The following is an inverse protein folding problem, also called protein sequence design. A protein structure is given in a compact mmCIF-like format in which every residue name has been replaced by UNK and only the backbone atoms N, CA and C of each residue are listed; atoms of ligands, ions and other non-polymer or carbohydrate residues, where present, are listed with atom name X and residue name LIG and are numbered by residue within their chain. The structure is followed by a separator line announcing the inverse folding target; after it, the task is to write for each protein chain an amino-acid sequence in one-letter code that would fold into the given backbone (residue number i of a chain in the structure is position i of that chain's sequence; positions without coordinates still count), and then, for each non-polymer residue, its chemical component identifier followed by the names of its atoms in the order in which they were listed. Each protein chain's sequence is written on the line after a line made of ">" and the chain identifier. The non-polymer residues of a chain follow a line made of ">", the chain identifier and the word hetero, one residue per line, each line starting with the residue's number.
data_IF_626094017212
#
_entry.id   IF_626094017212
#
_cell.length_a   1.000
_cell.length_b   1.000
_cell.length_c   1.000
_cell.angle_alpha   90.00
_cell.angle_beta   90.00
_cell.angle_gamma   90.00
#
_symmetry.space_group_name_H-M   'P 1'
#
loop_
_entity.id
_entity.type
_entity.pdbx_description
1 polymer ?
#
# COMPACT_ATOMS: atom_id res chain seq x y z
N UNK A 1 16.37 -16.72 30.67
CA UNK A 1 15.41 -16.78 29.88
C UNK A 1 14.82 -15.67 28.53
N UNK A 2 15.66 -14.50 29.00
CA UNK A 2 15.66 -13.14 27.54
C UNK A 2 16.67 -13.17 26.77
N UNK A 3 17.51 -14.28 26.43
CA UNK A 3 18.36 -13.92 26.04
C UNK A 3 18.84 -14.43 24.64
N UNK A 4 17.60 -14.91 24.04
CA UNK A 4 17.24 -15.71 22.71
C UNK A 4 16.24 -14.98 22.01
N UNK A 5 15.05 -13.77 22.74
CA UNK A 5 14.28 -13.72 22.25
C UNK A 5 13.97 -12.76 20.78
N UNK A 6 13.95 -13.34 20.10
CA UNK A 6 14.16 -12.62 18.86
C UNK A 6 12.28 -11.90 18.15
N UNK A 7 12.23 -10.51 18.83
CA UNK A 7 10.99 -10.58 18.36
C UNK A 7 10.60 -9.59 16.93
N UNK A 8 9.72 -10.06 16.14
CA UNK A 8 9.41 -9.62 14.73
C UNK A 8 8.71 -8.11 15.10
N UNK A 9 9.00 -7.03 14.64
CA UNK A 9 8.46 -5.66 14.34
C UNK A 9 7.50 -5.05 13.49
N UNK A 10 8.30 -5.85 12.13
CA UNK A 10 7.40 -5.44 11.13
C UNK A 10 6.70 -6.19 10.07
N UNK A 11 5.65 -6.33 10.06
CA UNK A 11 4.90 -7.50 9.48
C UNK A 11 4.40 -7.79 8.08
N UNK A 12 5.94 -7.52 7.40
CA UNK A 12 6.05 -7.54 5.91
C UNK A 12 6.12 -8.84 5.31
N UNK A 13 7.15 -9.73 5.39
CA UNK A 13 7.50 -11.10 4.54
C UNK A 13 8.75 -11.40 5.36
N UNK A 14 8.82 -13.03 4.58
CA UNK A 14 10.10 -13.51 5.80
C UNK A 14 11.29 -12.85 5.31
N UNK A 15 11.34 -12.05 4.47
CA UNK A 15 12.47 -11.51 3.41
C UNK A 15 12.78 -10.23 4.13
N UNK A 16 11.52 -9.48 4.45
CA UNK A 16 11.86 -7.91 4.73
C UNK A 16 11.29 -7.86 6.11
N UNK A 17 10.65 -8.73 7.40
CA UNK A 17 10.94 -8.70 8.50
C UNK A 17 12.11 -8.37 9.40
N UNK A 18 11.75 -7.37 9.94
CA UNK A 18 13.03 -6.48 11.22
C UNK A 18 13.06 -7.61 12.67
N UNK A 19 13.53 -7.72 13.43
CA UNK A 19 13.73 -8.20 14.38
C UNK A 19 14.34 -7.53 15.77
N UNK A 20 13.46 -7.63 16.96
CA UNK A 20 14.23 -6.84 17.92
C UNK A 20 14.60 -7.81 19.14
N UNK A 21 15.85 -7.65 19.55
CA UNK A 21 16.28 -8.68 20.68
C UNK A 21 16.40 -7.34 22.00
N UNK A 22 15.49 -7.77 22.91
CA UNK A 22 15.48 -6.78 23.74
C UNK A 22 17.04 -7.31 24.60
N UNK A 23 17.40 -6.87 25.06
CA UNK A 23 18.68 -6.00 26.41
C UNK A 23 18.77 -6.16 27.46
N UNK A 24 19.06 -7.43 28.40
CA UNK A 24 18.88 -6.76 29.70
C UNK A 24 20.02 -6.39 30.34
N UNK A 25 19.71 -5.07 30.91
CA UNK A 25 21.17 -4.48 31.23
C UNK A 25 21.64 -4.42 32.57
N UNK A 26 20.15 -4.38 33.43
CA UNK A 26 20.29 -4.73 34.60
C UNK A 26 19.35 -5.75 34.97
N UNK A 27 19.89 -6.62 36.12
CA UNK A 27 19.04 -7.29 36.77
C UNK A 27 18.71 -7.15 38.04
N UNK A 28 18.61 -5.82 38.78
CA UNK A 28 18.50 -5.29 40.04
C UNK A 28 17.33 -4.11 39.84
N UNK A 29 16.09 -3.72 40.56
CA UNK A 29 16.04 -2.09 40.46
C UNK A 29 16.89 -0.96 40.88
N UNK A 30 17.30 -0.14 39.95
CA UNK A 30 18.01 0.56 39.85
C UNK A 30 17.52 2.03 40.57
N UNK A 31 17.36 2.30 41.74
CA UNK A 31 16.98 3.04 42.71
C UNK A 31 16.77 4.67 42.04
N UNK A 32 17.58 5.15 41.34
CA UNK A 32 17.66 6.00 40.98
C UNK A 32 16.98 6.47 39.77
N UNK A 33 16.33 5.74 39.14
CA UNK A 33 15.53 5.68 37.92
C UNK A 33 14.36 5.44 37.99
N UNK A 34 13.41 6.58 38.36
CA UNK A 34 12.32 6.67 38.36
C UNK A 34 11.19 5.78 36.99
N UNK A 35 10.37 4.69 37.40
CA UNK A 35 9.94 4.43 37.01
C UNK A 35 8.67 4.56 36.57
N UNK A 36 7.94 5.35 35.38
CA UNK A 36 6.76 5.55 34.78
C UNK A 36 5.55 4.08 35.25
N UNK A 37 4.50 4.30 35.56
CA UNK A 37 3.54 3.47 35.86
C UNK A 37 2.48 3.10 34.79
N UNK A 38 3.05 3.19 33.14
CA UNK A 38 2.56 3.05 32.01
C UNK A 38 2.98 2.13 31.30
N UNK A 39 2.51 1.32 29.97
CA UNK A 39 2.84 1.16 28.80
C UNK A 39 3.75 1.47 27.72
N UNK A 40 5.14 1.09 27.70
CA UNK A 40 5.39 0.91 26.63
C UNK A 40 4.79 0.01 25.24
N UNK A 41 4.15 0.52 23.77
CA UNK A 41 4.47 -0.20 22.82
C UNK A 41 5.33 -0.01 21.95
N UNK A 42 6.16 -0.79 21.64
CA UNK A 42 7.57 -0.98 20.90
C UNK A 42 7.41 -1.91 19.11
N UNK A 43 6.81 -1.07 18.93
CA UNK A 43 6.74 -1.21 17.44
C UNK A 43 8.17 -1.39 16.31
N UNK A 44 8.05 -1.51 14.95
CA UNK A 44 8.94 -1.05 13.69
C UNK A 44 7.87 -0.73 12.51
N UNK A 45 8.30 0.37 11.74
CA UNK A 45 7.92 0.80 10.13
C UNK A 45 8.94 0.55 9.50
N UNK A 46 8.19 -0.13 8.21
CA UNK A 46 8.80 0.24 6.76
C UNK A 46 8.64 1.46 5.88
N UNK A 47 9.56 2.26 6.56
CA UNK A 47 9.19 3.43 6.14
C UNK A 47 10.54 3.84 5.95
N UNK A 48 11.04 4.84 4.79
CA UNK A 48 10.22 5.42 4.58
C UNK A 48 9.72 5.21 2.48
N UNK A 49 10.24 3.90 2.35
CA UNK A 49 10.14 3.98 0.78
C UNK A 49 8.70 3.35 0.79
N UNK A 50 7.64 2.51 1.14
CA UNK A 50 6.48 2.02 0.68
C UNK A 50 5.29 2.96 1.56
N UNK A 51 4.25 3.55 1.47
CA UNK A 51 3.12 3.99 2.19
C UNK A 51 2.33 3.04 2.93
N UNK A 52 2.48 1.97 1.55
CA UNK A 52 0.94 0.82 1.78
C UNK A 52 1.68 -0.16 3.11
N UNK A 53 3.02 -0.12 2.80
CA UNK A 53 3.61 -1.77 3.81
C UNK A 53 3.44 -1.27 5.29
N UNK A 54 4.00 0.33 5.05
CA UNK A 54 4.38 1.50 6.37
C UNK A 54 2.50 1.57 7.06
N UNK A 55 1.57 1.46 6.25
CA UNK A 55 0.27 1.63 6.81
C UNK A 55 -0.50 0.30 7.49
N UNK A 56 -0.15 -0.72 6.11
CA UNK A 56 -0.74 -1.87 6.60
C UNK A 56 -0.02 -3.16 7.29
N UNK A 57 1.25 -2.89 7.60
CA UNK A 57 2.36 -3.79 7.81
C UNK A 57 2.98 -3.24 9.49
N UNK A 58 2.73 -1.99 9.31
CA UNK A 58 3.01 -1.16 10.98
C UNK A 58 2.33 -0.58 11.66
N UNK A 59 1.02 0.68 11.44
CA UNK A 59 0.72 0.97 11.72
C UNK A 59 -0.97 0.89 11.90
N UNK A 60 -1.62 0.24 11.16
CA UNK A 60 -2.40 -0.72 11.60
C UNK A 60 -2.48 -1.88 12.70
N UNK A 61 -1.73 -2.73 12.23
CA UNK A 61 -0.99 -4.03 13.40
C UNK A 61 -0.39 -2.87 14.61
N UNK A 62 0.05 -2.33 14.56
CA UNK A 62 -0.05 -1.04 16.05
C UNK A 62 -1.12 -0.51 17.15
N UNK A 63 -2.01 0.16 15.90
CA UNK A 63 -3.34 0.60 16.33
C UNK A 63 -3.97 -1.19 16.68
N UNK A 64 -4.14 -1.74 16.09
CA UNK A 64 -4.94 -3.43 16.95
C UNK A 64 -4.44 -3.89 18.29
N UNK A 65 -2.68 -3.70 18.26
CA UNK A 65 -2.13 -4.26 19.56
C UNK A 65 -2.56 -3.17 20.34
N UNK A 66 -2.46 -2.09 20.28
CA UNK A 66 -2.51 -1.05 21.50
C UNK A 66 -4.32 -0.89 21.88
N UNK A 67 -5.16 -1.54 20.82
CA UNK A 67 -6.86 -1.92 21.56
C UNK A 67 -7.01 -2.87 22.14
N UNK A 68 -6.11 -4.04 21.62
CA UNK A 68 -6.06 -5.37 22.40
C UNK A 68 -5.71 -5.45 23.79
N UNK A 69 -4.44 -4.36 23.75
CA UNK A 69 -3.98 -4.26 25.43
C UNK A 69 -4.43 -3.55 26.15
N UNK A 70 -5.46 -2.42 25.28
CA UNK A 70 -5.83 -1.42 26.64
C UNK A 70 -4.90 -0.40 26.71
N UNK A 71 -4.22 -0.16 25.65
CA UNK A 71 -3.39 1.10 25.13
C UNK A 71 -4.64 2.30 25.40
N UNK A 72 -4.15 3.57 25.98
CA UNK A 72 -5.03 4.83 25.90
C UNK A 72 -4.24 5.56 24.61
N UNK A 73 -4.59 6.77 24.23
CA UNK A 73 -4.33 7.77 23.51
C UNK A 73 -3.05 8.76 24.71
N UNK A 74 -3.03 8.23 25.62
CA UNK A 74 -1.46 9.05 26.06
C UNK A 74 -0.48 8.37 26.09
N UNK A 75 -0.65 6.57 25.19
CA UNK A 75 0.19 5.67 25.75
C UNK A 75 1.52 6.16 25.21
N UNK A 76 2.63 5.37 25.47
CA UNK A 76 4.19 5.64 25.07
C UNK A 76 4.28 4.57 23.88
N UNK A 77 4.75 5.13 22.61
CA UNK A 77 5.79 4.30 21.99
C UNK A 77 6.82 4.51 21.49
N UNK A 78 7.32 3.06 21.14
CA UNK A 78 8.85 3.32 20.82
C UNK A 78 9.03 2.87 19.49
N UNK A 79 9.75 3.36 18.38
CA UNK A 79 10.19 2.99 17.22
C UNK A 79 11.43 2.39 17.42
N UNK A 80 11.85 1.02 17.65
CA UNK A 80 12.69 0.32 17.75
C UNK A 80 13.68 0.03 16.39
N UNK A 81 12.52 0.30 15.57
CA UNK A 81 13.33 -0.45 13.99
C UNK A 81 12.68 0.73 13.03
N UNK A 82 13.40 1.39 11.65
CA UNK A 82 12.64 1.64 10.85
C UNK A 82 13.15 1.10 9.40
N UNK A 83 12.92 0.37 8.94
CA UNK A 83 13.29 -0.87 7.73
C UNK A 83 14.30 0.57 6.77
N UNK A 84 15.19 -0.47 6.38
CA UNK A 84 16.34 0.65 5.81
C UNK A 84 15.80 1.93 4.61
N UNK A 85 16.27 2.92 5.57
CA UNK A 85 15.73 4.04 4.57
C UNK A 85 17.04 3.87 3.64
N UNK A 86 16.68 3.80 2.21
CA UNK A 86 17.81 4.56 1.68
C UNK A 86 17.69 6.03 1.46
N UNK A 87 18.90 6.62 1.97
CA UNK A 87 19.72 7.68 2.52
C UNK A 87 18.79 9.19 1.24
N UNK A 88 18.26 9.12 -0.17
CA UNK A 88 18.06 9.24 -1.06
C UNK A 88 16.52 9.31 -1.33
N UNK A 89 15.82 8.60 -0.69
CA UNK A 89 14.02 8.48 -0.58
C UNK A 89 13.90 9.86 0.45
N UNK A 90 13.00 10.88 -0.14
CA UNK A 90 12.46 12.03 0.75
C UNK A 90 11.55 11.21 2.28
N UNK A 91 12.11 11.76 2.85
CA UNK A 91 11.16 10.92 4.42
C UNK A 91 10.02 11.73 4.43
N UNK A 92 8.98 10.22 4.11
CA UNK A 92 7.51 10.74 4.54
C UNK A 92 6.92 11.54 5.92
N UNK A 93 6.27 12.27 6.03
CA UNK A 93 5.71 12.77 7.47
C UNK A 93 4.83 11.74 7.90
N UNK A 94 5.38 10.39 9.08
CA UNK A 94 4.47 9.60 9.33
C UNK A 94 4.06 9.79 10.85
N UNK A 95 3.20 9.72 11.37
CA UNK A 95 2.45 10.14 12.91
C UNK A 95 1.84 8.85 13.00
N UNK A 96 1.75 8.36 14.01
CA UNK A 96 0.19 8.60 14.94
C UNK A 96 -0.12 9.05 15.84
N UNK A 97 -0.64 10.80 15.70
CA UNK A 97 -0.61 11.85 16.38
C UNK A 97 -2.91 11.08 16.36
N UNK A 98 -3.06 11.18 15.54
CA UNK A 98 -4.84 10.76 14.86
C UNK A 98 -5.03 9.87 16.16
N UNK A 99 -4.54 8.51 16.36
CA UNK A 99 -4.69 7.64 17.47
C UNK A 99 -3.97 7.73 19.00
N UNK A 100 -2.76 8.84 19.18
CA UNK A 100 -1.64 8.56 20.03
C UNK A 100 -1.82 10.11 20.41
N UNK A 101 -1.97 10.37 21.32
CA UNK A 101 -1.76 11.77 21.73
C UNK A 101 -0.40 11.69 22.95
N UNK A 102 0.01 10.64 23.07
CA UNK A 102 1.20 9.94 24.02
C UNK A 102 2.92 10.33 23.43
N UNK A 103 3.73 10.32 23.73
CA UNK A 103 5.08 9.89 23.78
C UNK A 103 5.11 9.52 22.49
N UNK A 104 6.12 9.38 21.41
CA UNK A 104 6.70 8.46 20.19
C UNK A 104 7.92 8.71 20.10
N UNK A 105 8.89 8.01 20.97
CA UNK A 105 10.32 7.07 21.68
C UNK A 105 10.57 7.20 19.33
N UNK A 106 11.58 7.44 19.31
CA UNK A 106 12.56 7.26 17.77
C UNK A 106 13.57 7.36 17.78
N UNK A 107 15.01 6.71 17.28
CA UNK A 107 16.36 6.05 17.68
C UNK A 107 16.75 7.02 16.13
N UNK A 108 16.26 7.64 15.46
CA UNK A 108 17.27 8.79 14.36
C UNK A 108 16.60 10.47 14.36
N UNK A 109 17.15 11.55 14.10
CA UNK A 109 16.45 12.62 13.72
C UNK A 109 15.75 12.61 12.24
N UNK A 110 15.75 11.86 11.89
CA UNK A 110 15.30 11.71 10.38
C UNK A 110 13.67 11.03 10.96
N UNK A 111 13.68 10.65 12.15
CA UNK A 111 12.26 10.10 12.11
C UNK A 111 11.38 10.93 12.99
N UNK A 112 11.84 12.18 12.95
CA UNK A 112 10.91 13.33 14.09
C UNK A 112 10.70 14.07 13.17
N UNK A 113 9.44 13.73 12.64
CA UNK A 113 8.25 14.08 11.81
C UNK A 113 7.41 15.15 12.26
N UNK A 114 7.05 15.18 13.88
CA UNK A 114 6.12 15.89 14.92
C UNK A 114 6.58 15.79 15.88
N UNK A 115 5.95 16.55 16.21
CA UNK A 115 6.06 17.12 18.23
C UNK A 115 5.44 16.23 19.03
N UNK A 116 5.13 14.80 18.77
CA UNK A 116 4.70 13.69 18.90
C UNK A 116 5.94 13.09 19.41
N UNK A 117 6.81 13.26 18.49
CA UNK A 117 7.81 12.40 17.81
C UNK A 117 9.23 12.84 18.89
N UNK A 118 10.20 12.31 19.97
CA UNK A 118 11.69 12.40 20.33
C UNK A 118 12.35 11.55 20.78
N UNK A 119 13.52 12.25 20.34
CA UNK A 119 14.76 11.53 20.41
C UNK A 119 15.47 11.87 22.30
N UNK A 120 15.72 10.49 22.50
CA UNK A 120 15.92 10.43 24.22
C UNK A 120 17.43 10.84 23.52
N UNK A 121 18.03 11.93 24.93
CA UNK A 121 19.25 12.27 24.72
C UNK A 121 20.12 11.04 25.10
N UNK A 122 21.29 10.63 24.68
CA UNK A 122 22.25 9.30 25.00
C UNK A 122 22.46 9.20 26.41
N UNK A 123 22.17 9.85 26.99
CA UNK A 123 22.17 9.64 28.58
C UNK A 123 21.07 10.12 29.77
N UNK A 124 20.06 9.70 29.10
CA UNK A 124 18.20 9.59 29.64
C UNK A 124 17.73 8.58 29.35
N UNK A 125 18.00 8.00 30.21
CA UNK A 125 17.11 6.44 30.87
C UNK A 125 15.52 6.66 31.49
N UNK A 126 14.60 6.08 30.22
CA UNK A 126 13.33 6.32 31.17
C UNK A 126 12.57 4.32 31.29
N UNK A 127 12.25 4.34 32.07
CA UNK A 127 11.40 3.39 32.73
C UNK A 127 10.22 2.97 32.81
N UNK A 128 10.08 2.00 32.38
CA UNK A 128 8.01 1.43 32.44
C UNK A 128 7.63 0.46 32.89
N UNK A 129 6.69 0.34 33.56
CA UNK A 129 6.24 -0.82 34.13
C UNK A 129 6.12 -2.10 33.93
N UNK A 130 5.66 -1.40 31.88
CA UNK A 130 5.62 -2.69 31.31
C UNK A 130 5.76 -2.25 30.17
N UNK A 131 6.03 -3.26 28.99
CA UNK A 131 6.18 -3.09 27.80
C UNK A 131 5.38 -3.93 26.75
N UNK A 132 4.65 -3.88 25.68
CA UNK A 132 4.14 -4.73 24.71
C UNK A 132 5.24 -4.43 23.19
N UNK A 133 5.45 -5.61 23.10
CA UNK A 133 6.73 -5.47 21.94
C UNK A 133 6.27 -6.47 20.91
N UNK A 134 6.23 -5.70 19.54
CA UNK A 134 5.95 -6.03 18.33
C UNK A 134 3.95 -6.30 18.25
N UNK A 135 4.03 -6.29 16.73
CA UNK A 135 2.28 -6.05 16.48
C UNK A 135 1.88 -7.27 16.87
N UNK A 136 2.22 -8.48 16.88
CA UNK A 136 1.95 -9.45 17.36
C UNK A 136 1.49 -10.22 15.93
N UNK A 137 2.68 -9.93 14.98
CA UNK A 137 2.51 -10.79 13.56
C UNK A 137 1.02 -10.65 12.61
N UNK A 138 0.52 -9.62 12.73
CA UNK A 138 -1.08 -9.58 12.64
C UNK A 138 -0.82 -8.97 11.35
N UNK A 139 -1.36 -9.24 10.39
CA UNK A 139 -1.87 -8.57 8.60
C UNK A 139 -2.86 -9.23 7.92
N UNK A 140 -2.81 -8.84 6.78
CA UNK A 140 -3.95 -9.73 5.79
C UNK A 140 -3.30 -11.01 5.17
N UNK A 141 -2.42 -11.26 5.24
CA UNK A 141 -1.53 -12.16 4.31
C UNK A 141 -1.99 -13.49 4.52
N UNK A 142 -2.33 -14.56 3.94
CA UNK A 142 -2.90 -16.27 4.20
C UNK A 142 -1.27 -16.32 4.51
N UNK A 143 -0.43 -16.43 4.30
CA UNK A 143 0.88 -17.67 4.21
C UNK A 143 1.74 -16.95 5.54
N UNK A 144 1.66 -15.83 5.91
CA UNK A 144 3.08 -14.74 6.42
C UNK A 144 2.30 -14.59 8.04
N UNK A 145 1.07 -14.43 8.33
CA UNK A 145 0.52 -13.89 8.98
C UNK A 145 0.19 -14.60 10.32
N UNK A 146 0.21 -14.71 11.57
CA UNK A 146 -0.04 -15.86 12.72
C UNK A 146 -1.94 -14.89 13.02
N UNK A 147 -1.79 -14.12 12.96
CA UNK A 147 -3.33 -13.12 13.24
C UNK A 147 -3.83 -12.62 11.92
N UNK A 148 -5.47 -12.43 11.97
CA UNK A 148 -5.86 -11.41 10.92
C UNK A 148 -5.68 -9.99 11.64
N UNK A 149 -6.26 -9.07 10.96
CA UNK A 149 -6.49 -8.05 11.02
C UNK A 149 -7.87 -7.84 10.68
N UNK A 150 -8.65 -7.59 11.88
CA UNK A 150 -10.20 -7.78 12.15
C UNK A 150 -10.97 -6.41 10.64
N UNK A 151 -12.01 -6.87 10.67
CA UNK A 151 -12.53 -5.63 9.64
C UNK A 151 -13.05 -4.15 10.21
N UNK A 152 -13.27 -4.31 11.60
CA UNK A 152 -13.69 -2.90 12.21
C UNK A 152 -12.52 -2.51 13.09
N UNK A 153 -11.33 -3.73 12.95
CA UNK A 153 -9.94 -2.46 13.14
C UNK A 153 -9.49 -1.47 12.11
N UNK A 154 -9.72 -2.14 11.00
CA UNK A 154 -9.70 -1.25 9.83
C UNK A 154 -10.34 0.34 9.81
N UNK A 155 -11.82 -0.40 10.10
CA UNK A 155 -12.93 1.09 9.71
C UNK A 155 -12.66 1.99 10.97
N UNK A 156 -12.44 1.61 12.31
CA UNK A 156 -12.06 2.10 13.46
C UNK A 156 -10.54 2.85 12.87
N UNK A 157 -9.96 2.25 12.45
CA UNK A 157 -8.70 3.34 12.37
C UNK A 157 -8.61 4.11 11.14
N UNK A 158 -9.18 4.03 10.08
CA UNK A 158 -9.66 4.99 9.26
C UNK A 158 -10.78 6.40 9.95
N UNK A 159 -12.07 5.54 10.54
CA UNK A 159 -12.53 6.47 10.96
C UNK A 159 -12.54 8.01 12.26
N UNK A 160 -10.88 6.91 12.78
CA UNK A 160 -10.26 8.01 13.49
C UNK A 160 -9.28 9.22 13.00
N UNK A 161 -8.65 8.50 12.34
CA UNK A 161 -8.00 9.23 11.19
C UNK A 161 -8.53 10.79 10.56
N UNK A 162 -9.86 9.84 9.70
CA UNK A 162 -11.14 11.35 8.92
C UNK A 162 -11.74 12.14 9.88
N UNK A 163 -11.42 11.36 10.95
CA UNK A 163 -12.45 12.46 12.10
C UNK A 163 -11.09 13.48 12.50
N UNK A 164 -10.10 13.02 12.87
CA UNK A 164 -8.53 13.74 13.19
C UNK A 164 -8.48 14.83 12.48
N UNK A 165 -8.48 14.36 11.06
CA UNK A 165 -7.24 14.80 10.37
C UNK A 165 -8.32 15.65 9.05
N UNK A 166 -9.98 15.72 9.15
CA UNK A 166 -10.62 15.98 8.23
C UNK A 166 -11.70 16.48 9.11
N UNK A 167 -12.46 16.22 10.11
CA UNK A 167 -13.96 16.69 10.41
C UNK A 167 -12.96 17.41 11.54
N UNK A 168 -12.18 17.60 11.91
CA UNK A 168 -11.61 18.53 13.00
C UNK A 168 -10.90 19.69 11.89
N UNK A 169 -10.51 19.34 10.38
CA UNK A 169 -9.63 20.24 10.29
C UNK A 169 -8.31 20.40 10.11
N UNK A 170 -7.60 19.07 11.14
CA UNK A 170 -5.85 19.28 11.44
C UNK A 170 -5.04 19.09 10.54
N UNK A 171 -5.50 18.80 9.45
CA UNK A 171 -4.78 18.09 8.14
C UNK A 171 -4.00 18.96 8.09
N UNK A 172 -4.03 20.71 8.10
CA UNK A 172 -3.66 21.89 7.34
C UNK A 172 -2.58 22.02 8.48
N UNK A 173 -2.89 22.17 9.90
CA UNK A 173 -1.89 22.34 11.11
C UNK A 173 -0.39 21.41 11.15
N UNK A 174 -1.34 19.93 10.58
CA UNK A 174 -0.16 18.86 10.38
C UNK A 174 1.00 19.37 9.27
N UNK A 175 0.36 19.82 8.18
CA UNK A 175 1.28 20.16 7.31
C UNK A 175 2.23 21.44 7.50
N UNK A 176 1.73 21.83 7.99
CA UNK A 176 2.28 23.14 8.55
C UNK A 176 3.67 23.02 9.56
N UNK A 177 3.59 22.17 10.38
CA UNK A 177 4.22 21.78 11.39
C UNK A 177 5.40 20.91 10.47
N UNK A 178 4.91 20.16 9.40
CA UNK A 178 6.13 19.15 8.90
C UNK A 178 7.46 20.35 8.45
N UNK A 179 7.11 21.11 8.17
CA UNK A 179 7.87 22.23 7.79
C UNK A 179 8.89 22.95 8.28
N UNK A 180 8.66 22.55 9.92
CA UNK A 180 9.61 23.49 10.95
C UNK A 180 10.91 22.41 11.31
N UNK A 181 10.87 21.25 10.15
CA UNK A 181 12.02 20.53 11.23
C UNK A 181 13.34 20.10 10.08
N UNK A 182 13.19 21.68 8.89
CA UNK A 182 13.78 21.55 7.28
C UNK A 182 14.09 20.17 7.05
N UNK A 183 13.02 19.62 7.03
CA UNK A 183 13.61 18.46 6.18
C UNK A 183 12.64 18.73 4.40
N UNK A 184 12.88 20.02 4.09
CA UNK A 184 12.25 19.80 2.59
C UNK A 184 11.54 19.76 1.59
N UNK A 185 10.46 19.26 2.65
CA UNK A 185 9.48 18.78 1.89
C UNK A 185 8.09 19.18 1.74
N UNK A 186 7.36 18.84 0.64
CA UNK A 186 6.44 19.26 0.45
C UNK A 186 4.90 18.26 0.64
N UNK A 187 5.14 17.91 1.41
CA UNK A 187 4.22 17.28 1.96
C UNK A 187 2.61 17.46 1.52
N UNK A 188 2.21 18.60 1.58
CA UNK A 188 0.71 19.09 0.87
C UNK A 188 0.86 19.38 -0.89
N UNK A 189 2.19 18.70 -1.53
CA UNK A 189 2.04 18.80 -2.89
C UNK A 189 1.07 17.95 -3.42
N UNK A 190 0.55 16.71 -2.74
CA UNK A 190 -0.23 16.40 -4.10
C UNK A 190 -1.45 16.90 -3.46
N UNK A 191 -2.05 17.37 -2.27
CA UNK A 191 -3.08 18.77 -2.10
C UNK A 191 -3.07 19.83 -3.39
N UNK A 192 -2.01 20.22 -3.26
CA UNK A 192 -1.53 21.83 -4.41
C UNK A 192 -1.56 21.41 -5.56
N UNK A 193 -1.37 20.11 -5.80
CA UNK A 193 -1.15 19.79 -7.21
C UNK A 193 -2.32 19.02 -8.18
N UNK A 194 -3.67 18.52 -7.21
CA UNK A 194 -4.60 18.21 -7.27
C UNK A 194 -5.35 18.84 -8.36
N UNK A 195 -5.96 18.38 -9.64
CA UNK A 195 -6.49 18.80 -10.90
C UNK A 195 -8.18 18.24 -10.62
N UNK A 196 -9.15 18.70 -10.00
CA UNK A 196 -10.73 18.95 -10.11
C UNK A 196 -11.24 19.20 -11.22
N UNK A 197 -11.92 18.44 -11.87
CA UNK A 197 -12.99 18.79 -13.00
C UNK A 197 -14.57 18.05 -12.46
N UNK A 198 -15.33 19.23 -12.78
CA UNK A 198 -16.62 19.02 -12.27
C UNK A 198 -17.58 19.05 -13.89
N UNK A 199 -18.38 18.02 -13.78
CA UNK A 199 -19.34 18.01 -14.38
C UNK A 199 -20.42 19.71 -15.01
N UNK A 200 -20.20 19.63 -16.25
CA UNK A 200 -20.96 20.93 -16.92
C UNK A 200 -22.26 21.04 -16.29
N UNK A 201 -22.89 20.39 -16.08
CA UNK A 201 -24.78 20.24 -15.95
C UNK A 201 -24.83 20.53 -14.63
N UNK A 202 -23.78 20.55 -13.72
CA UNK A 202 -23.97 20.45 -11.97
C UNK A 202 -23.86 22.04 -11.48
N UNK A 203 -24.27 23.08 -12.61
CA UNK A 203 -24.69 24.16 -12.21
C UNK A 203 -25.92 24.62 -10.96
N UNK A 204 -27.00 23.55 -11.50
CA UNK A 204 -28.35 24.09 -11.19
C UNK A 204 -28.21 23.61 -9.71
N UNK A 205 -28.27 23.63 -8.62
CA UNK A 205 -28.79 23.36 -7.13
C UNK A 205 -29.15 21.83 -6.48
N UNK A 206 -29.13 20.72 -7.36
CA UNK A 206 -30.13 19.30 -6.84
C UNK A 206 -29.17 18.42 -6.98
N UNK A 207 -27.80 18.61 -6.09
CA UNK A 207 -26.77 18.14 -7.03
C UNK A 207 -25.82 16.82 -6.14
N UNK A 208 -26.54 16.65 -5.33
CA UNK A 208 -26.24 15.88 -3.69
C UNK A 208 -26.12 13.79 -4.22
N UNK A 209 -25.98 13.58 -5.83
CA UNK A 209 -25.82 12.49 -5.92
C UNK A 209 -24.59 12.14 -6.86
N UNK A 210 -23.97 12.98 -6.89
CA UNK A 210 -22.76 13.26 -8.12
C UNK A 210 -21.30 12.18 -7.63
N UNK A 211 -21.26 10.93 -8.06
CA UNK A 211 -20.28 10.56 -7.58
C UNK A 211 -18.49 11.13 -7.90
N UNK A 212 -17.66 10.70 -7.13
CA UNK A 212 -16.25 10.96 -7.14
C UNK A 212 -15.69 10.24 -7.68
N UNK A 213 -14.83 10.01 -8.52
CA UNK A 213 -13.64 9.40 -8.88
C UNK A 213 -12.41 10.03 -9.17
N UNK A 214 -11.44 9.44 -8.32
CA UNK A 214 -9.98 9.81 -7.83
C UNK A 214 -9.61 8.90 -8.92
N UNK A 215 -8.07 9.59 -9.80
CA UNK A 215 -7.45 9.00 -10.52
C UNK A 215 -6.01 9.17 -9.96
N UNK A 216 -4.76 8.18 -9.41
CA UNK A 216 -3.72 8.57 -8.95
C UNK A 216 -2.67 8.02 -10.29
N UNK A 217 -1.79 9.14 -10.17
CA UNK A 217 -1.20 9.02 -11.31
C UNK A 217 0.39 9.24 -11.38
N UNK A 218 1.34 8.39 -12.02
CA UNK A 218 2.67 8.74 -11.14
C UNK A 218 3.45 9.30 -12.89
N UNK A 219 4.53 10.12 -12.38
CA UNK A 219 5.34 10.80 -13.39
C UNK A 219 6.33 10.05 -14.26
N UNK A 220 6.73 8.99 -13.29
CA UNK A 220 8.09 8.22 -13.53
C UNK A 220 7.56 6.98 -13.73
N UNK A 221 7.78 6.31 -13.03
CA UNK A 221 7.23 4.23 -13.10
C UNK A 221 6.26 4.48 -12.85
N UNK A 222 5.75 3.55 -13.54
CA UNK A 222 4.22 2.51 -13.32
C UNK A 222 3.12 3.77 -13.96
N UNK A 223 3.37 4.65 -14.69
CA UNK A 223 2.41 6.00 -15.14
C UNK A 223 1.24 5.07 -15.89
N UNK A 224 0.36 5.39 -16.09
CA UNK A 224 -0.98 5.48 -16.85
C UNK A 224 -0.66 6.75 -18.15
N UNK A 225 -0.30 5.95 -19.17
CA UNK A 225 0.27 6.81 -19.99
C UNK A 225 -1.14 7.47 -20.82
N UNK A 226 -1.83 7.36 -20.95
CA UNK A 226 -3.33 7.51 -21.43
C UNK A 226 -4.30 8.14 -19.99
N UNK A 227 -3.76 8.74 -19.23
CA UNK A 227 -5.06 9.04 -18.38
C UNK A 227 -5.55 9.99 -18.98
N UNK A 228 -5.37 11.08 -19.67
CA UNK A 228 -6.48 12.56 -19.98
C UNK A 228 -7.50 11.57 -20.80
N UNK A 229 -7.24 10.36 -21.46
CA UNK A 229 -8.33 9.75 -22.29
C UNK A 229 -8.96 9.05 -21.40
N UNK A 230 -8.84 8.67 -20.29
CA UNK A 230 -9.62 8.22 -19.32
C UNK A 230 -10.49 9.48 -18.29
N UNK A 231 -9.56 10.53 -18.26
CA UNK A 231 -10.27 11.66 -17.74
C UNK A 231 -11.52 12.34 -19.11
N UNK A 232 -11.36 12.70 -19.98
CA UNK A 232 -12.30 12.68 -21.35
C UNK A 232 -13.40 12.17 -21.04
N UNK A 233 -12.84 10.68 -20.99
CA UNK A 233 -14.31 9.85 -21.20
C UNK A 233 -15.16 9.95 -20.00
N UNK A 234 -14.74 10.74 -18.62
CA UNK A 234 -15.51 10.28 -17.70
C UNK A 234 -16.25 11.84 -16.81
N UNK A 235 -15.33 12.32 -17.12
CA UNK A 235 -15.38 14.21 -16.69
C UNK A 235 -16.87 14.84 -17.13
N UNK A 236 -17.58 14.19 -18.00
CA UNK A 236 -19.08 14.71 -18.23
C UNK A 236 -19.99 14.54 -17.33
N UNK A 237 -20.15 13.19 -16.83
CA UNK A 237 -20.94 12.51 -15.73
C UNK A 237 -20.73 12.52 -14.50
N UNK A 238 -19.15 12.48 -14.07
CA UNK A 238 -18.62 12.37 -12.33
C UNK A 238 -17.55 13.75 -12.28
N UNK A 239 -17.48 13.73 -10.94
CA UNK A 239 -16.09 14.86 -10.45
C UNK A 239 -15.07 13.91 -10.81
N UNK A 240 -14.13 14.29 -11.38
CA UNK A 240 -12.53 13.65 -11.19
C UNK A 240 -11.81 14.55 -10.51
N UNK A 241 -11.25 13.67 -9.50
CA UNK A 241 -9.93 14.23 -8.79
C UNK A 241 -8.50 13.36 -9.44
N UNK A 242 -7.56 14.13 -10.33
CA UNK A 242 -6.55 13.64 -10.48
C UNK A 242 -5.43 14.28 -9.75
N UNK A 243 -4.90 13.22 -8.92
CA UNK A 243 -4.07 13.25 -7.89
C UNK A 243 -2.47 12.69 -8.03
N UNK A 244 -1.48 13.33 -7.57
CA UNK A 244 -0.05 12.88 -7.91
C UNK A 244 0.97 12.71 -6.44
N UNK A 245 1.22 11.77 -6.46
CA UNK A 245 2.05 11.60 -4.85
C UNK A 245 3.58 11.78 -5.15
N UNK A 246 3.95 11.83 -6.72
CA UNK A 246 5.09 11.56 -7.26
C UNK A 246 6.51 12.61 -6.18
N UNK A 247 5.42 14.00 -5.97
CA UNK A 247 5.87 14.95 -5.19
C UNK A 247 5.80 14.61 -3.80
N UNK A 248 5.34 13.90 -2.80
CA UNK A 248 4.87 14.14 -1.44
C UNK A 248 3.51 13.85 -1.50
N UNK A 249 3.36 13.40 -0.13
CA UNK A 249 1.80 13.45 0.36
C UNK A 249 1.79 12.43 1.64
N UNK A 250 1.34 13.41 2.46
CA UNK A 250 1.35 13.12 3.65
C UNK A 250 0.41 12.01 4.11
N UNK A 251 0.67 11.33 5.40
CA UNK A 251 -1.19 10.52 6.03
C UNK A 251 -2.27 11.29 6.00
N UNK A 252 -2.25 12.58 6.69
CA UNK A 252 -2.79 13.48 6.77
C UNK A 252 -3.69 14.26 5.42
N UNK A 253 -2.30 14.60 4.85
CA UNK A 253 -2.63 14.82 3.26
C UNK A 253 -3.83 13.93 2.39
N UNK A 254 -3.21 12.95 2.43
CA UNK A 254 -3.93 11.67 1.80
C UNK A 254 -5.32 11.41 2.49
N UNK A 255 -5.58 11.36 3.88
CA UNK A 255 -6.74 11.28 4.28
C UNK A 255 -7.57 11.92 4.03
N UNK A 256 -7.41 13.80 3.51
CA UNK A 256 -8.26 14.79 3.21
C UNK A 256 -8.59 14.49 1.54
N UNK A 257 -7.73 13.72 1.03
CA UNK A 257 -7.92 13.82 -0.27
C UNK A 257 -9.06 12.65 -1.00
N UNK A 258 -8.59 11.65 0.09
CA UNK A 258 -9.12 10.80 0.12
C UNK A 258 -11.08 9.89 0.40
N UNK A 259 -11.20 10.94 1.34
CA UNK A 259 -12.31 10.47 2.09
C UNK A 259 -13.87 10.66 1.11
N UNK A 260 -13.88 11.34 0.18
CA UNK A 260 -15.06 11.16 -0.40
C UNK A 260 -15.17 10.58 -1.61
N UNK A 261 -14.35 10.37 -1.65
CA UNK A 261 -14.06 9.07 -3.15
C UNK A 261 -14.92 8.09 -2.94
N UNK A 262 -15.50 8.01 -4.18
CA UNK A 262 -16.45 6.63 -4.66
C UNK A 262 -16.01 5.60 -5.13
N UNK A 263 -14.50 5.98 -6.32
CA UNK A 263 -13.97 4.57 -7.23
C UNK A 263 -12.41 5.52 -7.24
N UNK A 264 -11.53 4.69 -6.60
CA UNK A 264 -10.35 5.07 -7.10
C UNK A 264 -9.39 4.31 -8.85
N UNK A 265 -8.79 4.69 -8.90
CA UNK A 265 -8.33 4.55 -10.63
C UNK A 265 -6.90 4.62 -10.24
N UNK A 266 -6.34 3.85 -9.93
CA UNK A 266 -4.55 3.79 -9.77
C UNK A 266 -3.73 2.77 -10.69
N UNK A 267 -2.67 3.23 -11.24
CA UNK A 267 -1.59 2.30 -11.30
C UNK A 267 -0.95 1.29 -10.35
N UNK A 268 -1.17 -0.28 -10.60
CA UNK A 268 -0.48 -1.33 -9.44
C UNK A 268 0.68 -0.65 -8.17
N UNK A 269 0.30 0.10 -7.15
CA UNK A 269 1.59 0.09 -6.44
C UNK A 269 1.43 1.08 -4.98
N UNK A 270 2.19 1.25 -4.30
CA UNK A 270 2.21 2.21 -2.78
C UNK A 270 0.90 3.16 -2.39
N UNK A 271 0.40 3.91 -3.67
CA UNK A 271 -0.19 5.18 -3.68
C UNK A 271 -1.39 4.25 -3.51
N UNK A 272 -1.73 3.43 -3.90
CA UNK A 272 -3.13 1.99 -3.50
C UNK A 272 -3.11 2.42 -1.76
N UNK A 273 -2.69 2.59 -1.02
CA UNK A 273 -2.62 2.41 0.12
C UNK A 273 -3.21 3.39 0.99
N UNK A 274 -3.56 4.85 0.23
CA UNK A 274 -4.43 6.13 0.42
C UNK A 274 -6.16 5.32 0.16
N UNK A 275 -6.41 4.73 -0.32
CA UNK A 275 -7.54 4.18 -0.36
C UNK A 275 -8.33 3.63 0.82
N UNK A 276 -7.32 3.13 1.81
CA UNK A 276 -7.71 3.23 3.14
C UNK A 276 -8.59 4.53 3.69
N UNK A 277 -8.61 5.60 3.02
CA UNK A 277 -9.25 6.73 3.69
C UNK A 277 -10.29 6.94 2.85
N UNK A 278 -10.81 5.98 2.02
CA UNK A 278 -12.09 6.42 1.41
C UNK A 278 -13.62 6.16 2.19
N UNK A 279 -14.64 5.95 1.58
CA UNK A 279 -15.91 6.06 2.34
C UNK A 279 -15.90 4.28 2.51
N UNK A 280 -17.04 4.30 3.28
CA UNK A 280 -17.27 2.68 3.21
C UNK A 280 -18.12 2.34 1.71
N UNK A 281 -17.96 1.18 0.87
CA UNK A 281 -18.79 0.47 -0.23
C UNK A 281 -17.91 1.55 -0.96
N UNK A 282 -16.76 1.52 -1.13
CA UNK A 282 -15.59 2.22 -2.35
C UNK A 282 -15.21 0.68 -2.97
N UNK A 283 -14.41 1.32 -4.08
CA UNK A 283 -14.05 0.52 -5.30
C UNK A 283 -12.89 0.86 -5.90
N UNK A 284 -11.98 0.45 -6.03
CA UNK A 284 -10.30 0.58 -6.32
C UNK A 284 -10.53 -0.24 -7.36
N UNK A 285 -9.39 0.32 -8.61
CA UNK A 285 -9.24 0.16 -9.91
C UNK A 285 -7.65 -0.20 -10.29
N UNK A 286 -6.96 -0.69 -9.78
CA UNK A 286 -5.69 -0.91 -10.13
C UNK A 286 -5.86 -1.36 -11.64
N UNK A 287 -5.03 -0.49 -12.45
CA UNK A 287 -4.42 -0.54 -13.48
C UNK A 287 -3.33 -1.47 -13.73
N UNK A 288 -3.11 -2.20 -14.50
CA UNK A 288 -1.94 -3.07 -14.06
C UNK A 288 -1.00 -3.37 -15.94
N UNK A 289 0.22 -2.98 -16.02
CA UNK A 289 1.08 -3.69 -17.36
C UNK A 289 0.53 -5.15 -17.92
N UNK A 290 1.18 -4.72 -18.69
CA UNK A 290 0.15 -6.54 -19.60
C UNK A 290 1.50 -7.50 -19.41
N UNK A 291 1.13 -8.75 -18.82
CA UNK A 291 1.98 -9.61 -18.07
C UNK A 291 2.06 -9.52 -16.99
N UNK A 292 1.45 -8.45 -15.88
CA UNK A 292 1.86 -8.34 -14.47
C UNK A 292 0.47 -8.41 -14.01
N UNK A 293 0.42 -8.92 -12.71
CA UNK A 293 -0.53 -9.01 -12.00
C UNK A 293 -0.16 -9.48 -10.50
N UNK A 294 -0.39 -8.87 -9.58
CA UNK A 294 -0.06 -8.77 -7.92
C UNK A 294 -1.54 -8.70 -7.34
N UNK A 295 -1.74 -10.00 -6.39
CA UNK A 295 -3.00 -9.81 -5.86
C UNK A 295 -2.42 -9.04 -4.23
N UNK A 296 -1.14 -8.37 -3.91
CA UNK A 296 -0.70 -7.47 -2.62
C UNK A 296 -1.89 -7.20 -1.96
N UNK A 297 -2.53 -6.09 -2.83
CA UNK A 297 -3.45 -4.95 -2.56
C UNK A 297 -4.99 -5.87 -2.37
N UNK A 298 -5.18 -6.88 -2.97
CA UNK A 298 -6.57 -7.54 -2.72
C UNK A 298 -6.30 -8.20 -1.38
N UNK A 299 -5.47 -8.50 -0.63
CA UNK A 299 -5.71 -8.43 0.99
C UNK A 299 -5.99 -7.82 1.93
N UNK A 300 -5.02 -6.55 1.98
CA UNK A 300 -5.74 -5.62 2.65
C UNK A 300 -6.87 -4.88 2.49
N UNK A 301 -7.73 -4.84 1.04
CA UNK A 301 -8.76 -4.77 0.80
C UNK A 301 -10.21 -5.22 0.73
N UNK A 302 -9.86 -6.41 0.50
CA UNK A 302 -11.11 -7.77 1.36
C UNK A 302 -10.83 -7.78 2.56
N UNK A 303 -9.86 -7.60 3.53
CA UNK A 303 -9.93 -7.24 4.80
C UNK A 303 -10.68 -6.45 5.61
N UNK A 304 -10.77 -4.83 4.64
CA UNK A 304 -11.27 -4.23 5.68
C UNK A 304 -13.01 -3.50 4.54
N UNK A 305 -13.35 -4.46 3.85
CA UNK A 305 -14.11 -4.63 2.89
C UNK A 305 -14.70 -3.59 1.83
N UNK A 306 -13.55 -3.58 1.00
CA UNK A 306 -13.29 -2.83 -0.37
C UNK A 306 -13.12 -3.64 -1.56
N UNK A 307 -14.10 -2.73 -2.52
CA UNK A 307 -14.26 -4.01 -3.38
C UNK A 307 -13.08 -3.30 -4.49
N UNK A 308 -12.07 -4.46 -5.18
CA UNK A 308 -10.68 -4.09 -5.67
C UNK A 308 -10.66 -5.25 -6.93
N UNK A 309 -10.46 -4.49 -7.73
CA UNK A 309 -10.14 -5.11 -9.39
C UNK A 309 -8.93 -4.50 -10.42
N UNK A 310 -7.92 -5.71 -10.43
CA UNK A 310 -7.09 -5.57 -11.19
C UNK A 310 -7.74 -5.68 -12.61
N UNK A 311 -7.88 -4.83 -13.59
CA UNK A 311 -7.08 -4.60 -15.07
C UNK A 311 -6.12 -4.12 -15.82
N UNK A 312 -5.90 -5.75 -15.91
CA UNK A 312 -4.88 -5.84 -17.12
C UNK A 312 -5.24 -5.34 -18.61
N UNK A 313 -4.56 -4.76 -19.47
CA UNK A 313 -4.91 -4.55 -20.65
C UNK A 313 -4.43 -5.68 -21.47
N UNK A 314 -5.13 -6.51 -21.97
CA UNK A 314 -4.89 -7.43 -22.72
C UNK A 314 -4.16 -7.41 -24.32
N UNK A 315 -4.60 -6.02 -24.70
CA UNK A 315 -4.46 -5.70 -26.56
C UNK A 315 -2.85 -5.04 -26.56
N UNK A 316 -2.16 -5.64 -27.40
CA UNK A 316 -0.48 -5.16 -28.05
C UNK A 316 -0.73 -3.82 -28.34
N UNK A 317 -1.70 -3.58 -28.60
CA UNK A 317 -1.85 -1.44 -28.31
C UNK A 317 -1.53 -1.03 -26.79
N UNK A 318 -1.39 -1.62 -25.80
CA UNK A 318 -1.47 -1.07 -24.47
C UNK A 318 0.20 -1.33 -23.99
N UNK A 319 0.83 -1.77 -24.53
CA UNK A 319 2.39 -2.08 -24.24
C UNK A 319 2.83 -0.52 -24.84
N UNK A 320 3.80 -0.04 -23.42
CA UNK A 320 4.49 1.33 -23.31
C UNK A 320 5.69 0.50 -22.80
N UNK A 321 7.07 0.80 -23.87
CA UNK A 321 8.49 0.52 -23.98
C UNK A 321 9.40 1.92 -23.20
N UNK A 322 9.65 1.79 -22.12
CA UNK A 322 10.65 2.16 -21.29
C UNK A 322 11.70 1.54 -21.47
N UNK A 323 12.90 1.80 -22.35
CA UNK A 323 13.58 0.95 -22.45
C UNK A 323 15.10 1.27 -21.93
N UNK A 324 15.11 2.50 -21.57
CA UNK A 324 16.05 3.01 -20.01
C UNK A 324 16.07 2.21 -19.36
N UNK A 325 14.56 2.30 -18.62
CA UNK A 325 14.30 1.19 -17.17
C UNK A 325 13.97 -0.02 -17.22
N UNK A 326 14.06 -1.16 -18.53
CA UNK A 326 14.54 -2.20 -19.08
C UNK A 326 15.84 -2.86 -18.89
N UNK A 327 16.61 -1.94 -19.26
CA UNK A 327 18.10 -2.00 -19.32
C UNK A 327 18.55 -2.12 -18.16
N UNK A 328 18.41 -0.81 -16.90
CA UNK A 328 18.68 -0.74 -15.77
C UNK A 328 18.32 -1.82 -14.97
N UNK A 329 16.94 -2.45 -14.99
CA UNK A 329 16.04 -3.56 -14.56
C UNK A 329 17.11 -4.67 -14.55
N UNK A 330 16.95 -4.89 -15.73
CA UNK A 330 17.89 -6.09 -16.39
C UNK A 330 19.05 -6.41 -16.00
N UNK A 331 19.76 -5.16 -16.07
CA UNK A 331 21.29 -5.44 -15.61
C UNK A 331 21.57 -5.10 -14.10
N UNK A 332 20.87 -4.92 -13.31
CA UNK A 332 20.08 -5.51 -12.04
C UNK A 332 20.14 -6.53 -11.38
N UNK A 333 19.20 -7.33 -12.42
CA UNK A 333 19.46 -8.96 -12.50
C UNK A 333 20.26 -9.21 -13.04
N UNK A 334 21.30 -8.85 -13.61
CA UNK A 334 22.50 -9.62 -13.97
C UNK A 334 22.10 -9.86 -15.78
N UNK A 335 20.69 -9.56 -16.48
CA UNK A 335 21.07 -9.83 -17.58
C UNK A 335 21.35 -8.68 -18.15
N UNK A 336 22.05 -8.78 -19.53
CA UNK A 336 23.00 -7.88 -20.32
C UNK A 336 22.35 -8.36 -21.61
N UNK A 337 21.60 -7.43 -22.16
CA UNK A 337 21.20 -7.22 -24.05
C UNK A 337 22.44 -6.17 -24.65
N UNK A 338 22.88 -6.66 -25.48
CA UNK A 338 24.05 -5.81 -25.87
C UNK A 338 23.93 -4.65 -26.94
N UNK A 339 22.29 -4.12 -27.39
CA UNK A 339 21.85 -3.22 -27.71
C UNK A 339 20.64 -2.28 -27.36
N UNK A 340 20.27 -1.67 -27.71
CA UNK A 340 18.88 -0.75 -27.16
C UNK A 340 17.48 -1.61 -28.16
N UNK A 341 17.94 -2.16 -29.32
CA UNK A 341 17.11 -2.36 -30.65
C UNK A 341 16.72 -4.17 -30.00
N UNK A 342 17.83 -4.62 -29.26
CA UNK A 342 16.58 -6.15 -28.04
C UNK A 342 16.40 -5.59 -26.68
N UNK A 343 16.90 -5.16 -26.21
CA UNK A 343 16.19 -4.61 -25.04
C UNK A 343 14.45 -3.99 -25.73
N UNK A 344 14.60 -3.33 -26.86
CA UNK A 344 12.97 -2.98 -27.16
C UNK A 344 12.17 -4.34 -27.52
N UNK A 345 12.83 -5.20 -28.12
CA UNK A 345 12.00 -6.37 -28.85
C UNK A 345 11.85 -7.22 -27.77
N UNK A 346 12.51 -7.32 -26.30
CA UNK A 346 12.47 -8.41 -25.54
C UNK A 346 11.11 -7.29 -24.34
N UNK A 347 11.27 -6.30 -24.35
CA UNK A 347 10.65 -5.28 -23.63
C UNK A 347 9.04 -4.97 -23.95
N UNK A 348 8.82 -5.15 -25.09
CA UNK A 348 8.06 -4.69 -26.29
C UNK A 348 7.30 -5.47 -26.25
N UNK A 349 7.71 -7.26 -25.83
CA UNK A 349 6.81 -8.33 -26.04
C UNK A 349 6.19 -8.54 -27.71
N UNK A 350 7.68 -8.13 -28.34
CA UNK A 350 7.68 -8.90 -29.89
C UNK A 350 7.56 -9.78 -30.20
N UNK A 351 6.39 -10.31 -31.24
CA UNK A 351 5.42 -11.29 -32.03
C UNK A 351 5.01 -11.78 -30.65
N UNK A 352 4.47 -11.65 -29.68
CA UNK A 352 3.54 -11.56 -28.47
C UNK A 352 4.24 -12.53 -27.44
N UNK A 353 5.81 -12.66 -27.42
CA UNK A 353 6.40 -13.00 -26.30
C UNK A 353 6.55 -12.51 -25.80
N UNK A 354 6.64 -12.73 -24.39
CA UNK A 354 7.01 -12.16 -22.85
C UNK A 354 8.41 -11.86 -22.66
N UNK A 355 8.52 -11.01 -22.29
CA UNK A 355 10.41 -10.30 -21.92
C UNK A 355 11.13 -12.12 -21.54
N UNK A 356 10.56 -12.70 -20.48
CA UNK A 356 11.43 -13.39 -20.15
C UNK A 356 11.60 -14.64 -21.32
N UNK A 357 10.64 -14.89 -21.82
CA UNK A 357 10.58 -15.91 -22.92
C UNK A 357 11.72 -15.41 -24.30
N UNK A 358 11.73 -14.22 -24.38
CA UNK A 358 12.50 -13.43 -25.47
C UNK A 358 14.22 -13.08 -24.58
N UNK A 359 14.25 -13.07 -23.32
CA UNK A 359 15.75 -12.75 -22.87
C UNK A 359 16.34 -14.26 -22.77
N UNK A 360 15.48 -15.26 -22.63
CA UNK A 360 15.94 -16.48 -22.57
C UNK A 360 16.42 -16.93 -23.86
N UNK A 361 15.34 -16.93 -24.91
CA UNK A 361 15.75 -17.06 -26.56
C UNK A 361 16.70 -16.50 -26.72
N UNK A 362 17.17 -15.53 -26.52
CA UNK A 362 18.34 -14.64 -27.10
C UNK A 362 19.50 -15.21 -26.39
N UNK A 363 19.75 -15.82 -25.13
CA UNK A 363 20.53 -16.20 -24.04
C UNK A 363 21.06 -17.48 -24.87
N UNK A 364 20.43 -18.81 -25.39
CA UNK A 364 20.17 -19.98 -25.80
C UNK A 364 20.34 -20.07 -27.22
N UNK A 365 20.74 -18.68 -27.92
CA UNK A 365 20.81 -18.51 -29.82
C UNK A 365 22.92 -18.72 -29.21
N UNK A 366 22.98 -19.72 -29.99
CA UNK A 366 24.40 -19.87 -29.87
C UNK A 366 25.67 -19.16 -30.86
N UNK A 367 24.29 -18.08 -31.39
CA UNK A 367 25.53 -16.85 -32.14
C UNK A 367 25.28 -15.97 -30.93
N UNK A 368 24.89 -16.11 -30.26
CA UNK A 368 25.24 -15.08 -28.91
C UNK A 368 26.12 -15.61 -27.76
N UNK A 369 26.62 -16.59 -27.80
CA UNK A 369 27.16 -17.01 -27.01
C UNK A 369 28.72 -16.46 -26.87
N UNK A 370 29.22 -15.79 -27.83
CA UNK A 370 30.26 -15.22 -28.13
C UNK A 370 30.59 -13.67 -27.48
N UNK A 371 29.18 -13.57 -27.64
CA UNK A 371 28.71 -11.76 -27.36
C UNK A 371 28.45 -12.11 -25.49
N UNK A 372 27.96 -13.01 -25.15
CA UNK A 372 27.86 -13.16 -23.74
C UNK A 372 29.34 -14.03 -23.44
N UNK A 373 29.96 -14.01 -23.57
CA UNK A 373 31.19 -15.17 -23.04
C UNK A 373 30.90 -16.67 -22.78
N UNK A 374 30.02 -16.80 -22.85
CA UNK A 374 29.66 -18.43 -22.69
C UNK A 374 28.69 -18.23 -21.65
N UNK A 375 28.54 -17.29 -21.01
CA UNK A 375 27.45 -17.13 -20.13
C UNK A 375 25.80 -17.99 -20.54
N UNK A 376 25.54 -18.45 -19.47
CA UNK A 376 24.01 -19.02 -19.29
C UNK A 376 23.30 -18.38 -18.55
N UNK A 377 21.94 -17.65 -19.02
CA UNK A 377 21.14 -16.92 -17.81
C UNK A 377 19.94 -18.25 -16.69
N UNK A 378 19.78 -18.37 -16.39
CA UNK A 378 18.69 -19.30 -15.40
C UNK A 378 17.97 -18.38 -15.86
N UNK A 379 16.48 -19.35 -15.95
CA UNK A 379 14.95 -19.17 -15.97
C UNK A 379 14.32 -18.29 -14.52
N UNK A 380 14.91 -18.80 -13.32
CA UNK A 380 14.32 -17.53 -12.46
C UNK A 380 14.87 -16.34 -12.86
N UNK A 381 16.20 -16.32 -13.33
CA UNK A 381 17.09 -14.59 -13.06
C UNK A 381 16.78 -14.12 -14.34
N UNK A 382 15.90 -14.59 -15.14
CA UNK A 382 15.15 -14.12 -16.64
C UNK A 382 13.79 -14.00 -16.26
N UNK A 383 13.08 -14.34 -15.47
CA UNK A 383 11.38 -14.58 -15.06
C UNK A 383 11.48 -13.21 -13.85
N UNK A 384 12.73 -13.50 -12.93
CA UNK A 384 12.87 -12.32 -11.90
C UNK A 384 13.00 -11.01 -12.82
N UNK A 385 13.76 -10.48 -13.76
CA UNK A 385 14.32 -9.33 -14.13
C UNK A 385 13.47 -9.06 -15.44
N UNK A 386 12.11 -9.97 -15.67
CA UNK A 386 10.92 -9.65 -16.62
C UNK A 386 9.42 -9.14 -15.57
N UNK A 387 9.69 -9.57 -14.61
CA UNK A 387 8.29 -9.51 -13.15
C UNK A 387 8.34 -7.97 -12.81
N UNK A 388 10.15 -7.64 -12.81
CA UNK A 388 10.55 -6.19 -12.07
C UNK A 388 10.37 -5.43 -13.06
N UNK A 389 10.80 -5.82 -14.21
CA UNK A 389 10.36 -4.33 -15.59
C UNK A 389 8.77 -3.88 -15.26
N UNK A 390 7.90 -5.26 -16.04
CA UNK A 390 6.25 -5.34 -16.17
C UNK A 390 6.00 -4.46 -14.73
N UNK A 391 6.15 -4.76 -13.85
CA UNK A 391 6.14 -4.02 -12.40
C UNK A 391 6.34 -2.30 -12.48
N UNK A 392 7.20 -1.92 -13.16
CA UNK A 392 7.82 -0.58 -12.99
C UNK A 392 7.22 -0.32 -14.45
N UNK A 393 6.70 -0.99 -15.66
CA UNK A 393 6.59 -0.33 -16.36
C UNK A 393 5.57 0.15 -17.02
N UNK A 394 5.62 1.61 -17.75
CA UNK A 394 4.61 2.15 -18.09
C UNK A 394 3.43 1.85 -18.51
N UNK A 395 1.90 2.23 -18.39
CA UNK A 395 1.09 0.92 -19.21
C UNK A 395 -0.30 2.07 -19.43
N UNK A 396 -1.03 1.39 -20.32
CA UNK A 396 -2.34 1.91 -20.82
C UNK A 396 -3.19 1.12 -20.08
N UNK A 397 -4.16 2.13 -19.83
CA UNK A 397 -6.05 1.86 -19.64
C UNK A 397 -6.69 1.51 -20.59
N UNK A 398 -7.36 0.00 -20.95
CA UNK A 398 -8.13 -0.47 -22.21
C UNK A 398 -9.52 0.19 -21.84
N UNK A 399 -9.60 1.74 -22.41
CA UNK A 399 -10.98 1.73 -22.10
C UNK A 399 -11.77 1.69 -22.60
N UNK A 400 -12.20 0.56 -23.43
CA UNK A 400 -12.97 0.24 -23.80
C UNK A 400 -13.56 -0.75 -23.03
N UNK A 401 -13.01 -1.72 -21.88
CA UNK A 401 -13.45 -2.44 -20.79
C UNK A 401 -13.18 -1.29 -19.65
N UNK A 402 -12.73 -0.49 -19.56
CA UNK A 402 -12.68 0.30 -18.05
C UNK A 402 -13.63 1.14 -17.97
N UNK A 403 -13.80 2.10 -19.38
CA UNK A 403 -15.16 3.08 -19.00
C UNK A 403 -16.54 2.24 -18.78
N UNK A 404 -17.43 0.92 -19.61
CA UNK A 404 -18.07 0.40 -19.29
C UNK A 404 -18.06 0.00 -17.95
N UNK A 405 -16.92 -0.61 -17.11
CA UNK A 405 -16.92 -1.22 -16.32
C UNK A 405 -16.94 0.04 -14.90
N UNK A 406 -16.58 1.04 -15.31
CA UNK A 406 -16.47 2.34 -14.17
C UNK A 406 -18.20 2.27 -14.35
N UNK A 407 -18.97 2.78 -15.46
CA UNK A 407 -20.13 3.14 -15.18
C UNK A 407 -21.15 1.93 -14.56
N UNK A 408 -20.74 1.32 -14.93
CA UNK A 408 -21.48 0.03 -14.34
C UNK A 408 -21.50 0.03 -12.55
N UNK A 409 -19.90 0.21 -12.25
CA UNK A 409 -19.95 0.02 -10.85
C UNK A 409 -20.30 1.14 -10.31
N UNK A 410 -20.40 2.24 -10.95
CA UNK A 410 -21.38 3.60 -10.24
C UNK A 410 -22.96 2.98 -10.25
N UNK A 411 -23.36 2.31 -10.80
CA UNK A 411 -24.82 2.32 -10.74
C UNK A 411 -24.78 1.25 -9.46
N UNK A 412 -23.97 -0.14 -9.31
CA UNK A 412 -24.43 -0.72 -8.70
C UNK A 412 -23.44 -0.15 -6.97
N UNK A 413 -23.13 0.89 -6.66
CA UNK A 413 -23.12 1.27 -5.50
C UNK A 413 -24.02 2.22 -4.59
N UNK A 414 -25.22 2.56 -5.59
CA UNK A 414 -26.55 2.81 -4.94
C UNK A 414 -27.35 1.69 -4.72
N UNK A 415 -27.67 0.59 -5.45
CA UNK A 415 -28.08 -0.63 -5.27
C UNK A 415 -27.56 -1.36 -4.45
N UNK A 416 -25.99 -1.40 -3.78
CA UNK A 416 -25.82 -2.05 -3.02
C UNK A 416 -25.45 -1.75 -1.77
N UNK A 417 -25.46 -0.45 -1.45
CA UNK A 417 -25.68 0.17 0.03
C UNK A 417 -25.99 -0.16 1.45
N UNK A 418 -26.91 -1.27 1.27
CA UNK A 418 -27.22 -2.22 1.87
C UNK A 418 -26.94 -3.78 2.00
N UNK A 419 -26.11 -3.65 1.18
CA UNK A 419 -25.33 -5.17 1.58
C UNK A 419 -24.25 -5.32 1.92
N UNK A 420 -24.47 -6.43 2.72
CA UNK A 420 -23.14 -6.95 2.82
C UNK A 420 -21.84 -7.17 2.22
N UNK A 421 -20.36 -6.48 2.78
CA UNK A 421 -19.49 -6.94 1.75
C UNK A 421 -19.57 -8.59 1.22
N UNK A 422 -19.86 -9.28 2.96
CA UNK A 422 -20.05 -10.51 2.20
C UNK A 422 -20.75 -10.87 1.15
N UNK A 423 -22.36 -10.41 1.16
CA UNK A 423 -22.94 -11.04 0.36
C UNK A 423 -22.81 -10.48 -1.12
N UNK A 424 -21.92 -9.12 -1.16
CA UNK A 424 -21.24 -8.41 -2.64
C UNK A 424 -20.16 -9.61 -3.27
N UNK A 425 -19.66 -10.46 -2.08
CA UNK A 425 -18.40 -11.27 -2.63
C UNK A 425 -19.34 -12.50 -3.24
N UNK A 426 -20.49 -13.43 -2.76
CA UNK A 426 -21.13 -14.30 -2.57
C UNK A 426 -22.00 -14.30 -4.13
N UNK A 427 -22.29 -12.67 -4.64
CA UNK A 427 -22.19 -12.63 -5.93
C UNK A 427 -21.64 -11.77 -6.86
N UNK A 428 -20.31 -11.76 -6.80
CA UNK A 428 -18.65 -11.90 -7.09
C UNK A 428 -18.93 -10.67 -7.72
N UNK A 429 -19.26 -9.86 -6.81
CA UNK A 429 -18.87 -7.89 -7.41
C UNK A 429 -18.04 -7.75 -5.85
N UNK A 430 -17.24 -8.37 -5.17
CA UNK A 430 -16.01 -7.88 -4.10
C UNK A 430 -14.84 -7.59 -4.85
N UNK A 431 -14.33 -8.85 -5.59
CA UNK A 431 -13.14 -8.40 -6.40
C UNK A 431 -12.78 -8.78 -7.53
N UNK A 432 -11.82 -8.20 -8.55
CA UNK A 432 -11.65 -8.83 -9.94
C UNK A 432 -10.60 -10.81 -9.64
N UNK A 433 -9.70 -10.30 -11.18
CA UNK A 433 -8.62 -11.48 -10.94
C UNK A 433 -7.85 -11.96 -10.10
N UNK A 434 -7.46 -12.68 -9.69
CA UNK A 434 -6.26 -12.76 -8.69
C UNK A 434 -6.76 -12.78 -7.45
N UNK A 435 -8.05 -12.68 -6.93
CA UNK A 435 -8.46 -12.59 -5.59
C UNK A 435 -8.42 -13.67 -4.94
N UNK A 436 -8.23 -14.82 -5.25
CA UNK A 436 -8.77 -16.36 -5.16
C UNK A 436 -8.47 -16.45 -3.34
N UNK A 437 -6.82 -16.53 -2.98
CA UNK A 437 -6.57 -16.25 -1.96
C UNK A 437 -6.56 -15.45 -0.86
N UNK A 438 -7.02 -14.25 -1.47
CA UNK A 438 -7.27 -12.63 -0.13
C UNK A 438 -8.87 -12.97 -0.10
N UNK A 439 -9.69 -13.42 -0.39
CA UNK A 439 -10.98 -13.71 -0.47
C UNK A 439 -11.17 -15.14 0.33
N UNK A 440 -10.36 -16.15 0.46
CA UNK A 440 -10.88 -17.43 0.89
C UNK A 440 -9.83 -17.35 2.82
N UNK A 441 -8.89 -16.34 2.32
CA UNK A 441 -8.30 -16.14 3.95
C UNK A 441 -9.08 -15.43 4.58
N UNK A 442 -9.59 -13.74 4.21
CA UNK A 442 -10.27 -12.72 4.77
C UNK A 442 -11.34 -12.94 5.21
N UNK A 443 -12.18 -13.34 4.20
CA UNK A 443 -13.78 -13.19 3.82
C UNK A 443 -14.52 -14.82 4.60
N UNK A 444 -13.93 -15.72 3.30
CA UNK A 444 -14.66 -16.95 3.76
C UNK A 444 -13.45 -17.48 5.19
N UNK A 445 -12.31 -17.45 5.74
CA UNK A 445 -11.45 -18.01 6.51
C UNK A 445 -11.75 -20.06 6.54
N UNK A 446 -10.69 -20.69 7.03
CA UNK A 446 -11.00 -21.78 6.99
C UNK A 446 -10.27 -21.81 8.74
N UNK A 447 -11.29 -22.59 9.67
CA UNK A 447 -11.11 -22.58 10.79
C UNK A 447 -9.79 -24.07 11.07
N UNK A 448 -10.28 -24.83 10.24
CA UNK A 448 -9.25 -26.23 9.89
C UNK A 448 -8.00 -26.31 9.43
N UNK A 449 -8.15 -25.15 8.47
CA UNK A 449 -6.44 -24.93 8.39
C UNK A 449 -5.63 -24.16 8.65
N UNK A 450 -5.74 -23.55 9.96
CA UNK A 450 -5.51 -22.24 10.52
C UNK A 450 -5.37 -20.84 9.71
N UNK A 451 -5.83 -20.45 8.86
CA UNK A 451 -6.24 -19.51 8.42
C UNK A 451 -7.50 -18.61 8.46
N UNK A 452 -6.77 -17.33 8.82
CA UNK A 452 -7.06 -16.20 9.59
C UNK A 452 -8.21 -15.67 8.96
N UNK A 453 -9.37 -14.76 9.59
CA UNK A 453 -10.84 -14.35 9.45
C UNK A 453 -10.96 -12.81 10.23
N UNK A 454 -10.80 -12.17 9.01
CA UNK A 454 -10.78 -10.59 9.05
C UNK A 454 -12.68 -10.08 9.60
N UNK A 455 -13.19 -10.85 9.07
CA UNK A 455 -15.22 -10.78 9.26
C UNK A 455 -15.76 -11.35 10.41
N UNK A 456 -15.00 -11.10 11.67
CA UNK A 456 -15.64 -11.97 13.30
C UNK A 456 -17.25 -12.49 13.05
N UNK A 457 -17.82 -11.65 12.76
CA UNK A 457 -19.08 -11.59 13.13
C UNK A 457 -20.04 -12.92 12.08
N UNK A 458 -19.14 -13.32 10.45
CA UNK A 458 -19.63 -14.39 9.35
C UNK A 458 -19.88 -15.23 10.01
N UNK A 459 -20.56 -16.38 9.59
CA UNK A 459 -20.03 -17.70 9.74
C UNK A 459 -18.73 -18.27 8.82
N UNK A 460 -18.01 -19.00 9.03
CA UNK A 460 -16.89 -19.53 7.93
C UNK A 460 -17.76 -20.30 7.24
N UNK A 461 -17.25 -20.39 6.01
CA UNK A 461 -17.91 -20.95 5.01
C UNK A 461 -16.82 -21.54 3.60
N UNK A 462 -16.96 -22.22 2.92
CA UNK A 462 -16.79 -22.24 1.67
C UNK A 462 -15.68 -21.16 0.44
N UNK A 463 -15.07 -20.63 0.10
CA UNK A 463 -15.26 -19.77 -1.10
C UNK A 463 -15.87 -20.52 -2.08
N UNK A 464 -17.12 -19.22 -2.74
CA UNK A 464 -17.56 -19.70 -4.02
C UNK A 464 -16.06 -19.33 -4.75
N UNK A 465 -16.32 -20.54 -5.80
CA UNK A 465 -15.03 -19.75 -7.00
C UNK A 465 -15.20 -18.40 -7.43
N UNK A 466 -13.79 -17.86 -7.33
CA UNK A 466 -13.80 -16.71 -7.87
C UNK A 466 -14.67 -16.53 -9.93
N UNK A 467 -14.65 -15.38 -9.92
CA UNK A 467 -15.18 -15.59 -11.79
C UNK A 467 -13.72 -16.11 -12.34
N UNK A 468 -13.64 -16.68 -12.84
CA UNK A 468 -13.11 -17.40 -14.45
C UNK A 468 -14.12 -18.06 -15.36
N UNK A 469 -15.33 -17.07 -15.39
CA UNK A 469 -16.00 -17.50 -16.97
C UNK A 469 -16.80 -15.99 -17.86
#
# INVERSE_FOLDING_TARGET
>A
MLQDLNINLINSDQSADVYYQPKVKWRHANAGIPVRNDTLFVYGLYSPEHFSHMLYNGLIPLYRTMKKQGGSRDSWMYRAVTSASFPNMGQPLFTADFFNDGRDIVTDTHSLTSDQQLLLQRDETVCFSKAILGAGVACSLSYYCEQPIESDIYQSFRDEALNYYVTQERWQQHNEHSSIHDTHRDDQACVETVQISIPSSNNNNNNNNTKTIAIINRSKSRKITNEQEIVDALKSNYIIKQINFDKGCSLASSAYLMHDVDILISPHGSQEGAALFMKDNSVVVSINARGYSEDWFAYPFTAMGRRFYNLECQDMTCIETDVTMAERIFKNFGVYLPNQEIIHACASWSNNQSPDTCIKAYYDNPENAIVLNGKKIENEQAWRASVNYLKEAPRKADLSRLIPFISKTVQELDDFKNVSYRMLCDMEKCCGYDCDYALATNVYGSERQGQMKAWTLDPISLPKKSWME
#
